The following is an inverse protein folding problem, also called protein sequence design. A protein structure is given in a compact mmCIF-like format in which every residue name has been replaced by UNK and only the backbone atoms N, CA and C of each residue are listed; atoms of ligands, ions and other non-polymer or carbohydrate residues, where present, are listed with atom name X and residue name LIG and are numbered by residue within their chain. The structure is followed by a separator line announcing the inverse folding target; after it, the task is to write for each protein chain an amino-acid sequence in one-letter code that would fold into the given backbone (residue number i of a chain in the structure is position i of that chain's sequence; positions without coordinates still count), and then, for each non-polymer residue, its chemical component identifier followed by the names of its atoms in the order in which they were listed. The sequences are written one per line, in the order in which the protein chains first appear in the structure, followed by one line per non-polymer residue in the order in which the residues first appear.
data_IF_992853840334
#
_entry.id   IF_992853840334
#
_cell.length_a   1.000
_cell.length_b   1.000
_cell.length_c   1.000
_cell.angle_alpha   90.00
_cell.angle_beta   90.00
_cell.angle_gamma   90.00
#
_symmetry.space_group_name_H-M   'P 1'
#
loop_
_entity.id
_entity.type
_entity.pdbx_description
1 polymer ?
#
# COMPACT_ATOMS: atom_id res chain seq x y z
N UNK A 1 29.39 9.64 18.53
CA UNK A 1 28.85 9.73 16.87
C UNK A 1 29.57 8.21 16.00
N UNK A 2 28.23 7.70 15.52
CA UNK A 2 28.00 6.92 14.80
C UNK A 2 28.72 6.63 13.65
N UNK A 3 30.03 5.75 13.55
CA UNK A 3 30.87 5.41 12.42
C UNK A 3 30.42 4.71 11.06
N UNK A 4 30.19 5.88 9.86
CA UNK A 4 29.83 5.37 8.77
C UNK A 4 30.02 3.99 8.44
N UNK A 5 29.60 3.05 8.62
CA UNK A 5 30.27 1.73 7.96
C UNK A 5 29.86 2.01 6.29
N UNK A 6 31.33 1.64 5.97
CA UNK A 6 32.02 1.28 4.29
C UNK A 6 30.86 0.17 3.15
N UNK A 7 30.26 0.62 2.58
CA UNK A 7 29.56 -0.64 1.62
C UNK A 7 30.78 -0.91 0.82
N UNK A 8 31.41 -2.04 0.94
CA UNK A 8 31.91 -2.78 0.33
C UNK A 8 31.27 -3.75 -0.55
N UNK A 9 31.96 -3.81 -2.18
CA UNK A 9 31.53 -5.09 -3.17
C UNK A 9 32.21 -6.42 -2.90
N UNK A 10 32.14 -7.55 -2.45
CA UNK A 10 32.75 -8.31 -2.28
C UNK A 10 32.73 -9.25 -3.50
N UNK A 11 33.37 -9.36 -3.82
CA UNK A 11 33.63 -10.87 -5.31
C UNK A 11 33.28 -11.97 -4.72
N UNK A 12 32.69 -12.82 -4.59
CA UNK A 12 33.22 -14.05 -3.54
C UNK A 12 32.44 -14.84 -5.04
N UNK A 13 33.28 -16.84 -4.79
CA UNK A 13 32.57 -17.65 -5.69
C UNK A 13 31.49 -17.92 -4.73
N UNK A 14 30.39 -17.98 -6.00
CA UNK A 14 28.98 -18.56 -5.71
C UNK A 14 28.98 -19.51 -4.26
N UNK A 15 29.61 -20.87 -4.64
CA UNK A 15 29.64 -22.27 -3.95
C UNK A 15 29.91 -21.34 -2.55
N UNK A 16 30.99 -20.46 -1.96
CA UNK A 16 31.35 -19.78 -0.59
C UNK A 16 30.04 -18.98 -0.25
N UNK A 17 30.05 -17.96 -1.45
CA UNK A 17 28.65 -17.42 -0.91
C UNK A 17 27.25 -18.17 0.04
N UNK A 18 26.97 -19.05 -0.91
CA UNK A 18 26.06 -20.07 -0.40
C UNK A 18 26.15 -21.14 0.63
N UNK A 19 27.24 -21.39 0.75
CA UNK A 19 27.85 -21.85 2.50
C UNK A 19 27.46 -21.35 3.38
N UNK A 20 28.14 -19.74 2.73
CA UNK A 20 27.80 -18.75 4.09
C UNK A 20 26.33 -18.62 4.28
N UNK A 21 26.11 -18.05 3.31
CA UNK A 21 24.08 -18.04 3.48
C UNK A 21 23.80 -19.28 4.19
N UNK A 22 23.80 -20.33 4.17
CA UNK A 22 23.48 -21.62 5.23
C UNK A 22 23.46 -21.56 6.49
N UNK A 23 24.88 -21.31 6.21
CA UNK A 23 25.57 -21.11 8.22
C UNK A 23 25.08 -19.88 8.63
N UNK A 24 24.72 -19.13 7.73
CA UNK A 24 23.72 -17.99 8.35
C UNK A 24 22.70 -18.08 8.74
N UNK A 25 21.81 -18.94 7.85
CA UNK A 25 20.59 -19.71 8.11
C UNK A 25 20.51 -20.16 9.58
N UNK A 26 21.26 -21.47 9.76
CA UNK A 26 21.26 -21.96 10.68
C UNK A 26 21.35 -21.41 12.10
N UNK A 27 22.00 -19.98 11.95
CA UNK A 27 22.38 -19.10 13.46
C UNK A 27 21.38 -18.27 13.66
N UNK A 28 20.02 -18.06 13.05
CA UNK A 28 18.89 -17.40 12.63
C UNK A 28 19.90 -15.78 12.49
N UNK A 29 21.29 -15.79 11.79
CA UNK A 29 21.55 -14.63 11.32
C UNK A 29 21.52 -13.98 10.25
N UNK A 30 21.92 -12.73 9.44
CA UNK A 30 22.03 -12.38 7.85
C UNK A 30 23.07 -12.91 7.27
N UNK A 31 23.36 -12.93 6.22
CA UNK A 31 24.53 -13.22 5.55
C UNK A 31 25.45 -12.19 5.76
N UNK A 32 25.11 -11.14 6.02
CA UNK A 32 26.33 -9.76 5.99
C UNK A 32 26.98 -10.00 7.50
N UNK A 33 25.69 -10.45 8.14
CA UNK A 33 26.03 -10.38 9.88
C UNK A 33 27.04 -11.26 10.06
N UNK A 34 27.02 -12.72 9.74
CA UNK A 34 27.72 -13.93 9.08
C UNK A 34 29.29 -13.23 8.94
N UNK A 35 29.13 -12.51 7.57
CA UNK A 35 30.42 -12.56 6.78
C UNK A 35 31.07 -11.56 7.99
N UNK A 36 30.39 -10.40 8.56
CA UNK A 36 31.10 -9.34 9.36
C UNK A 36 31.47 -9.92 10.31
N UNK A 37 31.07 -11.36 10.92
CA UNK A 37 31.29 -11.99 12.05
C UNK A 37 33.08 -12.89 12.04
N UNK A 38 32.90 -13.41 10.62
CA UNK A 38 34.15 -14.14 10.21
C UNK A 38 35.27 -12.86 9.99
N UNK A 39 35.03 -12.45 9.47
CA UNK A 39 36.25 -11.41 9.58
C UNK A 39 36.51 -10.73 10.81
N UNK A 40 35.93 -9.99 11.42
CA UNK A 40 36.40 -10.06 12.66
C UNK A 40 36.78 -10.83 13.60
N UNK A 41 36.43 -12.21 13.74
CA UNK A 41 37.29 -13.17 14.03
C UNK A 41 38.39 -13.73 13.30
N UNK A 42 38.58 -13.85 11.92
CA UNK A 42 39.98 -14.02 11.63
C UNK A 42 41.42 -12.38 11.40
N UNK A 43 40.36 -11.58 11.68
CA UNK A 43 41.41 -10.47 12.29
C UNK A 43 41.94 -10.14 14.08
N UNK A 44 40.92 -11.03 14.82
CA UNK A 44 41.46 -11.36 16.26
C UNK A 44 42.37 -12.34 16.37
N UNK A 45 41.97 -13.89 15.64
CA UNK A 45 42.95 -14.49 15.92
C UNK A 45 44.38 -14.57 14.96
N UNK A 46 44.32 -13.29 14.02
CA UNK A 46 45.50 -12.74 13.59
C UNK A 46 46.21 -11.25 14.60
N UNK A 47 45.42 -11.50 15.24
CA UNK A 47 46.20 -10.03 16.30
C UNK A 47 46.07 -8.91 15.59
N UNK A 48 45.27 -8.74 14.52
CA UNK A 48 45.11 -7.62 13.93
C UNK A 48 43.88 -6.91 13.74
N UNK A 49 43.10 -7.48 15.03
CA UNK A 49 41.64 -6.27 15.08
C UNK A 49 41.96 -5.15 16.06
N UNK A 50 41.46 -4.00 15.46
CA UNK A 50 42.17 -2.49 15.71
C UNK A 50 40.70 -2.73 17.35
N UNK A 51 41.56 -1.70 18.41
CA UNK A 51 40.84 -1.42 19.26
C UNK A 51 39.71 -0.34 19.30
N UNK A 52 39.76 0.03 18.79
CA UNK A 52 38.32 1.05 18.64
C UNK A 52 37.09 0.42 17.60
N UNK A 53 37.27 -0.88 17.77
CA UNK A 53 35.88 -1.87 16.78
C UNK A 53 34.85 -1.46 17.61
N UNK A 54 33.52 -0.66 16.86
CA UNK A 54 32.27 -1.11 17.57
C UNK A 54 31.41 -2.37 17.94
N UNK A 55 30.32 -2.56 18.66
CA UNK A 55 30.22 -3.91 18.89
C UNK A 55 29.46 -4.45 17.55
N UNK A 56 29.09 -5.53 17.59
CA UNK A 56 28.26 -5.93 16.41
C UNK A 56 27.02 -5.77 16.39
N UNK A 57 26.46 -5.71 15.17
CA UNK A 57 24.76 -4.49 16.11
C UNK A 57 24.34 -6.00 16.21
N UNK A 58 22.86 -5.87 16.82
CA UNK A 58 22.12 -7.09 17.46
C UNK A 58 21.01 -7.39 16.13
N UNK A 59 20.49 -8.19 16.15
CA UNK A 59 19.37 -8.55 15.20
C UNK A 59 18.50 -7.44 14.79
N UNK A 60 18.77 -6.77 13.62
CA UNK A 60 17.86 -5.56 13.53
C UNK A 60 16.37 -5.87 13.48
N UNK A 61 15.59 -5.28 13.69
CA UNK A 61 14.15 -5.08 13.16
C UNK A 61 14.37 -4.69 11.74
N UNK A 62 13.98 -5.39 10.61
CA UNK A 62 14.19 -4.71 9.23
C UNK A 62 13.93 -3.25 9.38
N UNK A 63 15.14 -2.73 8.67
CA UNK A 63 15.41 -1.18 7.90
C UNK A 63 13.62 -0.92 7.67
N UNK A 64 13.41 -0.35 7.68
CA UNK A 64 11.90 0.50 6.86
C UNK A 64 12.47 0.73 5.71
N UNK A 65 11.97 0.16 4.48
CA UNK A 65 11.83 0.62 3.26
C UNK A 65 13.45 1.52 2.64
N UNK A 66 14.18 0.89 2.28
CA UNK A 66 15.32 1.99 2.16
C UNK A 66 14.66 3.59 2.02
N UNK A 67 15.30 4.09 3.00
CA UNK A 67 15.06 5.89 3.05
C UNK A 67 15.91 6.47 2.16
N UNK A 68 14.64 6.83 1.28
CA UNK A 68 14.57 7.20 -0.02
C UNK A 68 15.03 8.79 0.06
N UNK A 69 16.26 9.30 -0.71
CA UNK A 69 16.76 10.83 -0.49
C UNK A 69 15.22 11.64 -0.42
N UNK A 70 15.21 12.30 0.93
CA UNK A 70 14.51 13.69 0.79
C UNK A 70 14.82 14.76 -0.53
N UNK A 71 14.15 14.26 -1.55
CA UNK A 71 14.14 16.00 -2.63
C UNK A 71 13.12 15.83 -3.71
N UNK A 72 12.11 14.74 -3.72
CA UNK A 72 10.60 14.87 -4.03
C UNK A 72 9.60 15.00 -3.13
N UNK A 73 8.19 15.26 -3.38
CA UNK A 73 7.35 14.73 -2.29
C UNK A 73 6.71 13.47 -2.88
N UNK A 74 7.43 12.87 -2.77
CA UNK A 74 6.56 11.03 -2.85
C UNK A 74 4.95 11.12 -2.86
N UNK A 75 4.05 10.83 -3.50
CA UNK A 75 2.70 10.04 -3.03
C UNK A 75 2.86 8.56 -2.89
N UNK A 76 2.44 8.09 -1.85
CA UNK A 76 2.17 6.45 -2.24
C UNK A 76 1.80 6.06 -3.30
N UNK A 77 2.63 4.86 -4.10
CA UNK A 77 2.37 4.40 -5.19
C UNK A 77 1.06 3.43 -5.45
N UNK A 78 0.47 3.22 -4.71
CA UNK A 78 -0.60 2.12 -4.85
C UNK A 78 -2.01 3.33 -4.65
N UNK A 79 -2.76 2.74 -5.01
CA UNK A 79 -4.17 3.44 -4.92
C UNK A 79 -5.41 2.94 -3.91
N UNK A 80 -5.23 1.93 -2.94
CA UNK A 80 -5.63 1.51 -1.56
C UNK A 80 -4.72 2.83 -1.03
N UNK A 81 -3.58 3.37 -0.59
CA UNK A 81 -2.98 3.71 0.39
C UNK A 81 -3.65 5.32 -0.03
N UNK A 82 -3.60 5.78 -1.23
CA UNK A 82 -3.73 7.03 -1.93
C UNK A 82 -5.28 7.26 -1.58
N UNK A 83 -6.06 5.97 -1.84
CA UNK A 83 -8.08 6.09 -1.42
C UNK A 83 -7.96 6.33 0.40
N UNK A 84 -7.09 5.47 1.14
CA UNK A 84 -6.99 5.76 2.58
C UNK A 84 -6.51 6.68 3.32
N UNK A 85 -5.95 8.19 2.18
CA UNK A 85 -5.02 9.49 3.14
C UNK A 85 -6.22 10.53 2.59
N UNK A 86 -6.97 10.10 1.70
CA UNK A 86 -7.79 11.11 0.90
C UNK A 86 -9.04 10.91 1.50
N UNK A 87 -9.54 9.92 1.85
CA UNK A 87 -10.48 9.35 2.92
C UNK A 87 -10.24 9.88 4.47
N UNK A 88 -9.55 10.17 4.92
CA UNK A 88 -8.76 10.90 6.34
C UNK A 88 -9.36 12.31 6.38
N UNK A 89 -10.04 12.46 7.40
CA UNK A 89 -10.15 14.29 7.82
C UNK A 89 -8.80 14.43 8.95
N UNK A 90 -7.96 15.59 8.49
CA UNK A 90 -6.71 15.89 8.69
C UNK A 90 -7.08 16.51 10.18
N UNK A 91 -8.14 17.55 10.53
CA UNK A 91 -8.75 17.99 11.39
C UNK A 91 -9.08 17.09 12.40
N UNK A 92 -10.09 16.10 12.26
CA UNK A 92 -10.43 15.20 13.06
C UNK A 92 -10.08 14.20 13.72
N UNK A 93 -8.48 13.62 12.80
CA UNK A 93 -7.93 12.45 13.12
C UNK A 93 -8.49 11.27 12.93
N UNK A 94 -9.27 11.55 11.80
CA UNK A 94 -10.41 9.89 11.35
C UNK A 94 -10.98 10.10 10.47
N UNK A 95 -11.38 8.59 9.82
CA UNK A 95 -11.95 8.76 9.20
C UNK A 95 -13.93 9.22 9.23
N UNK A 96 -14.43 9.64 8.42
CA UNK A 96 -16.02 9.80 8.91
C UNK A 96 -16.78 8.37 8.64
N UNK A 97 -17.51 8.70 9.94
CA UNK A 97 -18.74 7.30 10.46
C UNK A 97 -19.70 7.32 9.04
N UNK A 98 -20.28 5.77 8.58
CA UNK A 98 -20.55 5.69 7.03
C UNK A 98 -19.71 5.90 6.26
N UNK A 99 -18.16 5.88 6.31
CA UNK A 99 -17.68 5.85 4.64
C UNK A 99 -17.47 4.31 4.56
N UNK A 100 -17.62 4.41 2.69
CA UNK A 100 -17.58 2.61 2.26
C UNK A 100 -16.01 1.87 2.44
N UNK A 101 -15.24 3.00 3.30
CA UNK A 101 -13.81 2.74 2.89
C UNK A 101 -13.23 1.44 2.73
N UNK A 102 -13.53 0.41 3.10
CA UNK A 102 -13.43 -1.12 3.03
C UNK A 102 -13.26 -1.43 1.67
N UNK A 103 -14.78 -1.31 1.15
CA UNK A 103 -15.13 -1.43 0.12
C UNK A 103 -14.43 -0.79 -1.21
N UNK A 104 -13.93 0.55 -1.02
CA UNK A 104 -13.20 1.63 -1.67
C UNK A 104 -11.94 0.84 -1.85
N UNK A 105 -11.01 0.58 -0.53
CA UNK A 105 -9.61 -0.15 -0.79
C UNK A 105 -9.99 -1.00 -1.62
N UNK A 106 -10.90 -2.19 -1.42
CA UNK A 106 -10.67 -3.26 -2.11
C UNK A 106 -10.72 -2.93 -3.53
N UNK A 107 -11.42 -2.24 -4.23
CA UNK A 107 -11.61 -1.33 -5.30
C UNK A 107 -10.20 -1.09 -5.92
N UNK A 108 -9.62 -0.39 -4.98
CA UNK A 108 -8.85 0.37 -5.27
C UNK A 108 -7.26 -0.67 -5.27
N UNK A 109 -7.77 -1.86 -4.85
CA UNK A 109 -6.18 -2.96 -4.88
C UNK A 109 -6.63 -3.92 -6.41
N UNK A 110 -7.94 -4.00 -7.02
CA UNK A 110 -8.29 -4.48 -7.96
C UNK A 110 -8.35 -3.39 -8.81
N UNK A 111 -7.97 -2.30 -8.64
CA UNK A 111 -7.81 -1.16 -9.90
C UNK A 111 -6.39 -1.23 -10.07
N UNK A 112 -5.68 -1.23 -8.73
CA UNK A 112 -4.12 -1.40 -9.44
C UNK A 112 -3.52 -2.60 -9.92
N UNK A 113 -4.02 -3.62 -9.47
CA UNK A 113 -3.48 -4.93 -10.26
C UNK A 113 -3.97 -5.03 -11.40
N UNK A 114 -5.67 -4.31 -12.03
CA UNK A 114 -5.86 -4.57 -13.49
C UNK A 114 -5.10 -3.51 -13.95
N UNK A 115 -4.57 -2.33 -13.89
CA UNK A 115 -4.25 -1.17 -14.30
C UNK A 115 -2.72 -1.77 -14.92
N UNK A 116 -2.10 -2.02 -13.73
CA UNK A 116 -0.72 -3.06 -14.34
C UNK A 116 -0.80 -4.33 -15.05
N UNK A 117 -1.83 -4.61 -15.29
CA UNK A 117 -2.01 -5.88 -16.23
C UNK A 117 -1.62 -7.31 -15.55
N UNK A 118 -1.48 -6.78 -14.05
CA UNK A 118 -1.98 -8.25 -13.29
C UNK A 118 -2.94 -8.95 -12.95
N UNK A 119 -4.30 -8.60 -13.70
CA UNK A 119 -5.56 -9.04 -13.81
C UNK A 119 -6.28 -8.82 -14.86
N UNK A 120 -7.00 -9.39 -15.65
CA UNK A 120 -7.93 -8.81 -16.81
C UNK A 120 -9.20 -9.31 -16.55
N UNK A 121 -10.23 -8.92 -17.19
CA UNK A 121 -11.46 -9.21 -17.14
C UNK A 121 -12.19 -10.26 -18.21
N UNK A 122 -12.50 -11.61 -17.50
CA UNK A 122 -13.00 -12.68 -18.99
C UNK A 122 -14.42 -12.71 -17.92
N UNK A 123 -15.15 -12.10 -19.22
CA UNK A 123 -16.68 -11.94 -19.03
C UNK A 123 -16.86 -11.64 -17.77
N UNK A 124 -16.54 -10.40 -17.29
CA UNK A 124 -17.39 -9.59 -16.13
C UNK A 124 -16.76 -10.76 -14.71
N UNK A 125 -15.60 -11.16 -14.28
CA UNK A 125 -14.21 -11.91 -13.33
C UNK A 125 -13.43 -11.59 -13.87
N UNK A 126 -12.81 -11.66 -12.78
CA UNK A 126 -11.39 -10.99 -12.30
C UNK A 126 -10.81 -12.29 -12.86
N UNK A 127 -9.34 -12.25 -13.51
CA UNK A 127 -8.76 -13.21 -13.57
C UNK A 127 -7.26 -12.84 -13.86
N UNK A 128 -6.52 -14.11 -13.12
CA UNK A 128 -4.67 -13.21 -13.10
C UNK A 128 -3.92 -13.90 -14.39
N UNK A 129 -3.75 -12.67 -15.38
CA UNK A 129 -3.01 -12.49 -16.66
C UNK A 129 -1.52 -12.89 -16.64
N UNK A 130 -0.65 -12.37 -15.29
CA UNK A 130 0.96 -12.66 -15.26
C UNK A 130 0.83 -12.53 -13.78
N UNK A 131 1.69 -13.71 -13.67
CA UNK A 131 2.28 -13.65 -11.70
C UNK A 131 3.65 -13.37 -11.62
N UNK A 132 3.67 -11.76 -11.62
CA UNK A 132 5.05 -11.52 -11.45
C UNK A 132 5.32 -10.81 -9.97
N UNK A 133 6.36 -10.96 -9.17
CA UNK A 133 6.51 -10.39 -8.03
C UNK A 133 6.21 -9.18 -7.91
N UNK A 134 5.03 -9.18 -6.84
CA UNK A 134 5.18 -7.33 -6.17
C UNK A 134 4.83 -7.43 -4.47
N UNK A 135 6.10 -5.99 -4.81
CA UNK A 135 6.23 -5.80 -3.60
C UNK A 135 5.70 -4.72 -2.69
N UNK A 136 4.05 -5.03 -3.17
CA UNK A 136 2.98 -4.41 -2.45
C UNK A 136 2.10 -5.93 -1.35
N UNK A 137 2.42 -5.49 -0.05
CA UNK A 137 1.80 -6.87 0.34
C UNK A 137 0.25 -6.79 0.64
N UNK A 138 -0.08 -5.56 0.40
CA UNK A 138 -1.47 -5.54 0.35
C UNK A 138 -2.39 -6.14 -1.26
N UNK A 139 -1.14 -6.07 -2.17
CA UNK A 139 -1.90 -6.18 -3.25
C UNK A 139 -1.47 -7.47 -4.03
N UNK A 140 -0.43 -7.90 -3.06
CA UNK A 140 0.28 -9.50 -2.94
C UNK A 140 -0.31 -10.46 -2.59
N UNK A 141 -1.16 -9.98 -1.22
CA UNK A 141 -1.74 -10.72 -0.36
C UNK A 141 -3.58 -11.16 -1.22
N UNK A 142 -3.93 -10.05 -2.11
CA UNK A 142 -5.01 -9.78 -3.00
C UNK A 142 -4.64 -11.38 -3.99
N UNK A 143 -3.96 -10.89 -4.66
CA UNK A 143 -3.25 -11.92 -5.71
C UNK A 143 -2.95 -13.12 -5.37
N UNK A 144 -2.84 -13.53 -4.34
CA UNK A 144 -2.55 -15.11 -3.33
C UNK A 144 -4.08 -15.56 -3.39
N UNK A 145 -4.93 -14.23 -2.82
CA UNK A 145 -6.43 -14.89 -2.30
C UNK A 145 -7.31 -15.28 -3.80
N UNK A 146 -7.18 -14.53 -4.77
CA UNK A 146 -7.70 -14.75 -6.30
C UNK A 146 -7.26 -15.63 -6.81
N UNK A 147 -5.90 -16.30 -6.57
CA UNK A 147 -4.68 -17.30 -6.98
C UNK A 147 -6.02 -18.22 -6.09
N UNK A 148 -5.73 -18.84 -5.23
CA UNK A 148 -6.08 -19.49 -4.32
C UNK A 148 -7.71 -19.93 -4.42
N UNK A 149 -8.49 -19.12 -5.01
CA UNK A 149 -10.14 -19.31 -5.43
C UNK A 149 -10.47 -19.80 -7.35
N UNK A 150 -11.82 -20.24 -7.02
CA UNK A 150 -12.65 -20.50 -8.33
C UNK A 150 -12.84 -19.04 -8.81
N UNK A 151 -13.16 -18.82 -10.09
CA UNK A 151 -13.43 -17.71 -10.91
C UNK A 151 -14.06 -16.67 -10.05
N UNK A 152 -14.23 -15.07 -10.19
CA UNK A 152 -15.63 -14.48 -9.33
C UNK A 152 -15.63 -13.39 -9.93
N UNK A 153 -17.16 -12.61 -10.05
CA UNK A 153 -17.19 -11.57 -10.21
C UNK A 153 -16.08 -10.45 -9.67
N UNK A 154 -15.73 -9.28 -10.11
CA UNK A 154 -14.65 -8.02 -9.41
C UNK A 154 -16.01 -7.68 -8.20
N UNK A 155 -17.32 -7.77 -8.27
CA UNK A 155 -18.50 -7.58 -7.04
C UNK A 155 -17.89 -8.39 -5.85
N UNK A 156 -18.04 -9.46 -6.36
CA UNK A 156 -17.78 -10.07 -5.26
C UNK A 156 -16.19 -10.27 -4.53
N UNK A 157 -14.81 -9.75 -5.02
CA UNK A 157 -13.98 -9.55 -4.37
C UNK A 157 -13.74 -8.06 -3.83
N UNK A 158 -14.57 -6.73 -4.33
CA UNK A 158 -15.03 -5.62 -3.37
C UNK A 158 -15.82 -6.24 -1.93
N UNK A 159 -16.78 -7.43 -1.74
CA UNK A 159 -17.24 -7.26 -0.84
C UNK A 159 -16.41 -8.39 0.32
N UNK A 160 -15.37 -9.38 -0.30
CA UNK A 160 -14.35 -9.80 0.60
C UNK A 160 -13.32 -8.98 1.43
N UNK A 161 -13.20 -9.25 2.82
CA UNK A 161 -12.44 -9.01 3.89
C UNK A 161 -12.27 -7.86 3.59
N UNK A 162 -13.05 -6.73 3.37
CA UNK A 162 -13.14 -5.39 3.74
C UNK A 162 -12.43 -4.77 4.57
N UNK A 163 -12.83 -5.34 6.22
CA UNK A 163 -12.15 -5.06 7.53
C UNK A 163 -10.55 -4.62 7.67
N UNK A 164 -10.47 -6.44 6.89
CA UNK A 164 -9.14 -7.13 6.92
C UNK A 164 -8.10 -5.75 5.58
N UNK A 165 -8.66 -5.44 4.78
CA UNK A 165 -8.49 -4.53 3.98
C UNK A 165 -7.75 -3.58 4.48
N UNK A 166 -8.58 -2.76 5.45
CA UNK A 166 -8.75 -1.51 6.22
C UNK A 166 -7.35 -1.35 7.35
N UNK A 167 -7.57 -2.55 7.74
CA UNK A 167 -5.94 -3.00 8.65
C UNK A 167 -4.85 -3.06 8.04
N UNK A 168 -4.42 -3.77 6.73
CA UNK A 168 -3.59 -3.96 5.92
C UNK A 168 -2.64 -2.77 5.31
N UNK A 169 -3.92 -1.92 4.30
CA UNK A 169 -3.33 -0.81 4.11
C UNK A 169 -3.31 0.22 5.12
N UNK A 170 -3.45 -0.02 6.30
CA UNK A 170 -3.12 1.59 7.52
C UNK A 170 -2.29 1.05 7.83
N UNK A 171 -1.64 -0.74 8.72
CA UNK A 171 -0.50 -1.28 8.84
C UNK A 171 0.79 -0.49 7.62
N UNK A 172 0.42 -0.63 6.18
CA UNK A 172 1.21 -0.56 4.80
C UNK A 172 1.80 1.17 5.58
N UNK A 173 0.92 1.36 5.13
CA UNK A 173 0.90 3.36 5.64
C UNK A 173 2.18 3.69 6.98
N UNK A 174 1.63 3.04 7.67
CA UNK A 174 2.59 3.19 9.02
C UNK A 174 4.41 2.87 8.93
N UNK A 175 4.50 1.27 8.54
CA UNK A 175 5.50 0.51 8.09
C UNK A 175 5.98 1.34 6.73
N UNK A 176 5.48 2.26 5.94
CA UNK A 176 6.22 3.32 4.73
C UNK A 176 6.32 4.30 5.22
N UNK A 177 6.25 4.74 6.62
CA UNK A 177 6.07 6.03 6.99
C UNK A 177 5.10 7.00 6.74
N UNK A 178 4.26 6.81 5.72
CA UNK A 178 2.88 7.72 5.43
C UNK A 178 2.35 8.43 6.58
N UNK A 179 2.06 7.73 7.73
CA UNK A 179 1.61 7.35 8.40
C UNK A 179 1.74 7.61 9.96
N UNK A 180 1.94 7.96 11.27
CA UNK A 180 1.90 7.60 12.32
C UNK A 180 0.68 6.60 12.85
N UNK A 181 0.75 5.37 13.58
CA UNK A 181 -0.15 4.65 14.22
C UNK A 181 -0.12 4.59 15.41
N UNK A 182 -1.31 4.97 16.53
CA UNK A 182 -1.16 5.37 17.67
C UNK A 182 -2.56 4.42 18.10
N UNK A 183 -2.13 3.33 18.91
CA UNK A 183 -2.87 3.03 20.03
C UNK A 183 -3.60 3.99 20.43
N UNK A 184 -5.41 3.75 20.89
CA UNK A 184 -6.03 4.77 21.16
C UNK A 184 -7.18 4.04 21.46
N UNK A 185 -7.79 4.35 22.44
CA UNK A 185 -9.09 3.62 23.32
C UNK A 185 -10.28 4.91 23.59
N UNK A 186 -11.73 4.46 22.78
CA UNK A 186 -12.18 5.16 23.05
C UNK A 186 -13.58 4.99 24.25
N UNK A 187 -13.33 6.17 25.26
CA UNK A 187 -14.27 5.65 26.49
C UNK A 187 -12.69 4.95 27.32
N UNK A 188 -12.11 4.65 26.83
CA UNK A 188 -11.39 4.22 27.47
C UNK A 188 -11.33 2.12 27.62
N UNK A 189 -12.20 1.93 26.74
CA UNK A 189 -13.21 0.10 26.49
C UNK A 189 -12.73 -0.17 25.38
N UNK A 190 -13.20 0.79 24.18
CA UNK A 190 -12.77 0.10 22.78
C UNK A 190 -11.46 0.54 22.13
N UNK A 191 -10.40 -0.82 22.03
CA UNK A 191 -9.30 0.03 21.63
C UNK A 191 -10.03 0.10 19.82
N UNK A 192 -8.87 1.29 19.58
CA UNK A 192 -8.64 1.66 18.52
C UNK A 192 -7.14 1.87 17.73
N UNK A 193 -7.35 2.38 16.59
CA UNK A 193 -5.90 2.92 16.06
C UNK A 193 -5.53 4.61 15.58
N UNK A 194 -5.36 5.86 16.52
CA UNK A 194 -5.96 7.17 15.74
C UNK A 194 -4.54 6.95 14.53
N UNK A 195 -4.80 7.60 13.59
CA UNK A 195 -3.77 7.93 12.32
C UNK A 195 -3.28 9.24 12.81
N UNK A 196 -2.08 9.43 12.07
CA UNK A 196 -1.61 10.80 11.89
C UNK A 196 -1.05 11.02 10.55
N UNK A 197 -1.34 11.74 9.51
CA UNK A 197 -0.31 11.94 8.34
C UNK A 197 0.63 12.32 8.78
N UNK A 198 1.58 11.68 8.48
CA UNK A 198 3.29 12.75 8.47
C UNK A 198 3.35 13.96 7.90
N UNK A 199 3.07 14.17 6.41
CA UNK A 199 3.05 15.13 5.95
C UNK A 199 1.43 15.36 5.03
N UNK A 200 0.73 16.71 5.49
CA UNK A 200 -0.13 16.89 5.33
C UNK A 200 -0.11 17.56 3.57
N UNK A 201 0.69 17.37 2.71
CA UNK A 201 1.30 18.05 1.20
C UNK A 201 0.66 17.29 0.66
N UNK A 202 0.94 15.65 1.16
CA UNK A 202 0.60 14.68 0.16
C UNK A 202 -1.01 14.49 0.08
N UNK A 203 -1.87 14.61 0.69
CA UNK A 203 -2.95 14.46 1.21
C UNK A 203 -3.50 15.97 -0.14
N UNK A 204 -3.36 16.64 0.10
CA UNK A 204 -3.34 18.11 -0.85
C UNK A 204 -2.62 18.22 -2.42
N UNK A 205 -1.72 17.09 -2.54
CA UNK A 205 -1.33 16.62 -4.00
C UNK A 205 -2.22 15.83 -4.46
N UNK A 206 -2.95 14.98 -3.72
CA UNK A 206 -3.72 13.82 -4.15
C UNK A 206 -5.31 14.61 -4.73
N UNK A 207 -5.45 15.75 -3.83
CA UNK A 207 -6.82 16.31 -3.97
C UNK A 207 -6.70 17.12 -5.31
N UNK A 208 -5.13 17.23 -5.33
CA UNK A 208 -4.90 18.31 -6.56
C UNK A 208 -4.59 17.05 -7.83
N UNK A 209 -4.70 15.78 -8.10
CA UNK A 209 -4.22 15.23 -8.95
C UNK A 209 -6.09 14.73 -8.99
N UNK A 210 -6.53 14.74 -8.47
CA UNK A 210 -8.54 14.27 -8.36
C UNK A 210 -9.05 14.94 -9.41
N UNK A 211 -8.78 16.59 -8.70
CA UNK A 211 -9.30 18.09 -9.86
C UNK A 211 -8.55 17.95 -10.86
N UNK A 212 -7.22 17.34 -11.11
CA UNK A 212 -7.08 18.20 -12.45
C UNK A 212 -7.00 16.91 -13.26
N UNK A 213 -7.60 15.79 -12.71
CA UNK A 213 -8.49 14.25 -13.80
C UNK A 213 -9.63 15.22 -14.04
N UNK A 214 -10.81 15.69 -13.13
CA UNK A 214 -11.73 16.17 -13.89
C UNK A 214 -11.64 17.02 -14.50
N UNK A 215 -10.71 17.91 -14.66
CA UNK A 215 -10.15 19.15 -15.82
C UNK A 215 -9.53 18.64 -17.03
N UNK A 216 -8.41 18.16 -17.16
CA UNK A 216 -7.47 17.73 -18.24
C UNK A 216 -8.48 16.94 -19.19
N UNK A 217 -7.99 17.03 -20.36
CA UNK A 217 -8.65 15.78 -21.28
C UNK A 217 -8.61 14.27 -21.30
N UNK A 218 -9.24 13.36 -21.80
CA UNK A 218 -9.43 11.95 -21.12
C UNK A 218 -8.20 11.55 -21.57
N UNK A 219 -7.42 12.06 -22.56
CA UNK A 219 -6.01 10.88 -23.14
C UNK A 219 -4.98 11.41 -22.87
N UNK A 220 -4.77 12.67 -21.93
CA UNK A 220 -3.79 12.70 -21.33
C UNK A 220 -4.18 12.80 -19.45
N UNK A 221 -5.17 12.09 -19.45
CA UNK A 221 -5.41 11.76 -17.68
C UNK A 221 -4.71 10.42 -17.43
N UNK A 222 -4.04 10.54 -16.35
CA UNK A 222 -3.11 9.37 -16.00
C UNK A 222 -4.31 8.02 -15.55
N UNK A 223 -4.10 7.25 -15.99
CA UNK A 223 -4.82 5.67 -15.78
C UNK A 223 -5.57 5.72 -14.25
N UNK A 224 -4.15 5.63 -13.27
CA UNK A 224 -4.40 5.97 -11.65
C UNK A 224 -5.29 7.02 -11.30
N UNK A 225 -4.80 8.13 -11.62
CA UNK A 225 -5.79 9.42 -11.23
C UNK A 225 -7.30 9.39 -11.57
N UNK A 226 -7.55 9.03 -12.39
CA UNK A 226 -8.65 8.32 -13.43
C UNK A 226 -9.55 7.10 -12.54
N UNK A 227 -8.86 6.20 -12.59
CA UNK A 227 -9.50 5.17 -11.09
C UNK A 227 -9.58 5.89 -9.74
N UNK A 228 -8.79 6.45 -9.22
CA UNK A 228 -9.22 7.61 -7.62
C UNK A 228 -9.82 8.35 -7.98
N UNK A 229 -10.67 8.74 -9.15
CA UNK A 229 -11.70 9.93 -9.43
C UNK A 229 -13.42 9.08 -9.47
N UNK A 230 -13.08 7.57 -9.96
CA UNK A 230 -14.11 6.78 -10.10
C UNK A 230 -14.05 6.08 -8.77
N UNK A 231 -13.23 5.54 -8.22
CA UNK A 231 -13.54 4.94 -6.56
C UNK A 231 -14.08 6.05 -5.89
N UNK A 232 -13.52 7.05 -5.74
CA UNK A 232 -14.25 8.62 -4.70
C UNK A 232 -15.35 8.92 -5.36
N UNK A 233 -15.78 8.54 -6.57
CA UNK A 233 -17.17 9.14 -6.84
C UNK A 233 -18.43 8.00 -6.88
N UNK A 234 -17.83 6.70 -6.56
CA UNK A 234 -18.64 5.62 -6.31
C UNK A 234 -18.87 5.37 -5.35
N UNK A 235 -18.10 5.30 -4.34
CA UNK A 235 -17.67 5.07 -3.08
C UNK A 235 -18.48 6.36 -1.93
N UNK A 236 -18.84 7.37 -3.18
CA UNK A 236 -19.14 8.98 -2.01
C UNK A 236 -18.82 9.10 -1.36
N UNK A 237 -17.04 9.60 -1.40
CA UNK A 237 -15.89 10.25 -0.60
C UNK A 237 -16.32 11.32 -1.22
N UNK A 238 -17.72 12.35 0.30
CA UNK A 238 -17.86 13.41 0.21
C UNK A 238 -16.58 14.33 0.77
N UNK A 239 -15.61 14.00 1.18
CA UNK A 239 -14.63 14.84 1.75
C UNK A 239 -13.67 15.18 0.68
N UNK A 240 -14.02 14.35 -0.72
CA UNK A 240 -12.74 14.87 -1.23
C UNK A 240 -13.77 15.31 -3.03
N UNK A 241 -14.88 14.59 -3.09
CA UNK A 241 -15.61 15.28 -3.76
C UNK A 241 -17.40 14.77 -3.68
N UNK A 242 -17.97 16.55 -3.55
CA UNK A 242 -18.93 17.01 -2.68
C UNK A 242 -19.95 16.64 -3.91
N UNK A 243 -21.41 16.94 -3.27
CA UNK A 243 -22.08 16.84 -4.60
C UNK A 243 -22.16 17.34 -5.12
N UNK A 244 -21.92 18.55 -5.36
CA UNK A 244 -21.77 19.86 -6.39
C UNK A 244 -21.14 19.37 -7.44
N UNK A 245 -19.74 18.95 -7.17
CA UNK A 245 -18.39 18.75 -7.84
C UNK A 245 -19.25 17.64 -8.84
N UNK A 246 -19.43 16.68 -7.88
CA UNK A 246 -20.29 15.41 -8.88
C UNK A 246 -20.88 15.51 -10.24
N UNK A 247 -22.30 16.52 -9.72
CA UNK A 247 -22.83 16.81 -10.48
C UNK A 247 -22.82 17.61 -11.49
N UNK A 248 -21.78 18.80 -11.00
CA UNK A 248 -21.32 19.64 -12.14
C UNK A 248 -20.29 18.66 -13.36
N UNK A 249 -19.41 17.77 -12.59
CA UNK A 249 -19.02 17.02 -13.73
C UNK A 249 -19.45 15.33 -13.85
N UNK A 250 -20.79 15.46 -14.05
CA UNK A 250 -21.21 13.85 -14.55
C UNK A 250 -20.89 13.63 -15.56
N UNK A 251 -20.73 13.56 -16.53
CA UNK A 251 -20.08 13.30 -17.78
C UNK A 251 -18.79 13.01 -17.75
N UNK A 252 -17.92 13.43 -17.07
CA UNK A 252 -16.46 13.56 -16.78
C UNK A 252 -16.35 12.11 -15.89
N UNK A 253 -16.79 12.45 -14.67
CA UNK A 253 -17.02 11.18 -14.09
C UNK A 253 -17.13 9.97 -14.83
N UNK A 254 -18.20 9.83 -15.99
CA UNK A 254 -18.74 8.67 -16.67
C UNK A 254 -17.48 8.22 -16.97
N UNK A 255 -16.32 9.21 -17.96
CA UNK A 255 -15.53 8.80 -18.90
C UNK A 255 -14.57 8.23 -18.32
N UNK A 256 -14.23 8.73 -17.05
CA UNK A 256 -13.03 8.13 -15.83
C UNK A 256 -13.37 7.11 -15.34
N UNK A 257 -14.75 6.53 -15.09
CA UNK A 257 -14.96 5.32 -14.61
C UNK A 257 -15.09 4.38 -15.54
N UNK A 258 -15.09 4.73 -16.97
CA UNK A 258 -15.06 3.98 -18.18
C UNK A 258 -13.14 3.44 -18.37
N UNK A 259 -12.47 4.35 -18.53
CA UNK A 259 -10.99 3.92 -18.23
C UNK A 259 -10.47 3.19 -17.00
N UNK A 260 -10.88 3.01 -16.12
CA UNK A 260 -10.49 2.73 -14.79
C UNK A 260 -10.98 0.96 -14.87
N UNK A 261 -11.72 0.67 -15.93
CA UNK A 261 -12.37 -0.68 -16.33
C UNK A 261 -13.40 -1.04 -15.54
N UNK A 262 -13.46 -2.07 -14.90
CA UNK A 262 -14.98 -3.12 -14.61
C UNK A 262 -15.20 -2.70 -12.94
N UNK A 263 -14.00 -1.79 -12.56
CA UNK A 263 -13.95 -1.93 -10.88
C UNK A 263 -14.73 -0.42 -10.52
N UNK A 264 -15.05 0.29 -11.07
CA UNK A 264 -15.60 1.32 -10.53
C UNK A 264 -17.94 0.89 -10.78
N UNK A 265 -18.28 0.43 -11.91
CA UNK A 265 -19.52 -0.49 -11.42
C UNK A 265 -19.10 -1.30 -10.77
N UNK A 266 -18.17 -2.23 -10.60
CA UNK A 266 -18.32 -3.06 -9.30
C UNK A 266 -18.87 -2.63 -8.04
N UNK A 267 -17.49 -1.43 -7.70
CA UNK A 267 -17.84 -0.63 -6.49
C UNK A 267 -19.22 -0.15 -6.42
N UNK A 268 -19.49 0.41 -7.23
CA UNK A 268 -20.91 1.18 -7.62
C UNK A 268 -22.22 0.45 -6.81
N UNK A 269 -22.07 -1.30 -7.14
CA UNK A 269 -22.93 -2.20 -7.23
C UNK A 269 -22.92 -2.54 -5.80
N UNK A 270 -21.73 -3.21 -5.41
CA UNK A 270 -21.38 -3.52 -3.41
C UNK A 270 -22.10 -2.27 -2.89
N UNK A 271 -22.22 -1.17 -3.00
CA UNK A 271 -22.29 -0.08 -1.78
C UNK A 271 -23.90 -0.28 -2.42
N UNK A 272 -24.28 0.19 -3.28
CA UNK A 272 -26.25 -0.11 -3.55
C UNK A 272 -26.54 -1.64 -2.48
N UNK A 273 -26.08 -2.86 -2.69
CA UNK A 273 -26.78 -3.90 -1.74
C UNK A 273 -26.43 -3.69 -0.61
N UNK A 274 -25.22 -3.65 0.04
CA UNK A 274 -24.96 -3.11 0.87
C UNK A 274 -25.62 -2.12 1.84
N UNK A 275 -26.10 -1.01 1.26
CA UNK A 275 -27.12 -0.34 1.80
C UNK A 275 -28.88 -0.84 1.88
N UNK A 276 -29.30 -1.12 0.24
CA UNK A 276 -30.46 -2.12 0.67
C UNK A 276 -30.48 -3.06 1.57
N UNK A 277 -29.36 -3.98 1.96
CA UNK A 277 -29.20 -4.90 3.18
C UNK A 277 -29.78 -3.91 4.25
N UNK A 278 -28.86 -3.00 5.07
CA UNK A 278 -29.02 -2.56 5.70
C UNK A 278 -30.35 -1.65 5.93
N UNK A 279 -30.91 -1.55 5.34
CA UNK A 279 -32.63 -0.76 5.10
C UNK A 279 -33.98 -1.74 5.54
N UNK A 280 -33.77 -3.37 5.18
CA UNK A 280 -34.21 -4.33 5.07
C UNK A 280 -34.16 -5.35 6.35
N UNK A 281 -33.54 -4.47 7.58
CA UNK A 281 -33.14 -5.59 9.07
C UNK A 281 -33.50 -4.34 9.49
#
# INVERSE_FOLDING_TARGET
MATERKKLLFRLDPAVHDALARWAADELRSTNAQIEYLLRKALADAGRLPGGVGRMRGPGRPPPHPVRKKSDMEVPDSLPQRIFLLAYNPDKGKVGMGTNLGAMLRAAALADLYLNGKLTDERGRAAIKVRHPCHDPVLEALLEEIAGSKPRKWQSWVDRRQRAAVRAVRQQLGDGGWARLQPHRILGLFPTTKVTIRDPRVRKELLGRVNGALKKPIGRTDPADAALVAIVAAGNLNLVLDRRTKRANKRRIRELTELSGPIGPALRKSIRDAASAGAAG
#
